data_IF_800128540069
#
_entry.id   IF_800128540069
#
_cell.length_a   1.000
_cell.length_b   1.000
_cell.length_c   1.000
_cell.angle_alpha   90.00
_cell.angle_beta   90.00
_cell.angle_gamma   90.00
#
_symmetry.space_group_name_H-M   'P 1'
#
loop_
_entity.id
_entity.type
_entity.pdbx_description
1 polymer ?
#
# COMPACT_ATOMS: atom_id res chain seq x y z
N UNK A 1 -19.39 -11.45 -34.06
CA UNK A 1 -18.14 -10.57 -34.02
C UNK A 1 -17.34 -9.74 -34.49
N UNK A 2 -17.88 -8.89 -35.49
CA UNK A 2 -17.79 -7.83 -35.72
C UNK A 2 -17.55 -6.57 -34.73
N UNK A 3 -18.70 -6.29 -33.60
CA UNK A 3 -18.64 -5.60 -32.51
C UNK A 3 -17.45 -5.90 -31.40
N UNK A 4 -16.66 -7.13 -31.45
CA UNK A 4 -16.01 -7.12 -30.61
C UNK A 4 -14.44 -7.05 -30.99
N UNK A 5 -14.07 -7.02 -32.44
CA UNK A 5 -13.13 -6.31 -32.96
C UNK A 5 -12.89 -5.04 -32.75
N UNK A 6 -14.29 -4.16 -33.09
CA UNK A 6 -14.49 -2.93 -32.49
C UNK A 6 -14.36 -1.85 -31.65
N UNK A 7 -15.01 -2.88 -30.15
CA UNK A 7 -14.69 -2.28 -28.62
C UNK A 7 -13.23 -2.60 -28.42
N UNK A 8 -12.41 -3.37 -28.70
CA UNK A 8 -11.07 -3.95 -28.85
C UNK A 8 -10.68 -2.85 -29.42
N UNK A 9 -10.68 -1.90 -30.55
CA UNK A 9 -10.02 -0.81 -31.11
C UNK A 9 -9.94 0.43 -30.48
N UNK A 10 -11.14 0.90 -30.13
CA UNK A 10 -11.59 2.02 -29.67
C UNK A 10 -11.29 1.86 -27.92
N UNK A 11 -10.98 0.80 -27.15
CA UNK A 11 -10.50 0.95 -26.01
C UNK A 11 -9.05 0.84 -26.16
N UNK A 12 -8.17 0.11 -26.68
CA UNK A 12 -6.63 0.78 -27.13
C UNK A 12 -6.37 2.10 -27.40
N UNK A 13 -7.46 2.33 -28.28
CA UNK A 13 -6.95 3.59 -28.69
C UNK A 13 -6.95 4.91 -27.22
N UNK A 14 -8.37 4.69 -26.51
CA UNK A 14 -8.41 4.77 -25.75
C UNK A 14 -7.29 5.43 -24.43
N UNK A 15 -6.83 3.95 -24.41
CA UNK A 15 -5.20 3.64 -23.66
C UNK A 15 -4.10 4.29 -24.16
N UNK A 16 -4.11 4.12 -25.73
CA UNK A 16 -2.69 5.09 -26.03
C UNK A 16 -3.32 6.20 -25.72
N UNK A 17 -4.07 7.02 -25.56
CA UNK A 17 -4.09 8.66 -25.53
C UNK A 17 -4.17 8.82 -24.24
N UNK A 18 -4.80 8.13 -23.27
CA UNK A 18 -4.39 8.17 -21.92
C UNK A 18 -2.69 8.23 -21.11
N UNK A 19 -2.02 7.32 -21.95
CA UNK A 19 -0.76 7.21 -21.60
C UNK A 19 0.15 8.07 -22.11
N UNK A 20 0.10 8.45 -23.15
CA UNK A 20 0.13 9.94 -23.82
C UNK A 20 0.18 11.33 -23.02
N UNK A 21 -0.87 10.92 -22.57
CA UNK A 21 -1.25 12.17 -21.83
C UNK A 21 -0.78 12.50 -20.26
N UNK A 22 -0.70 11.17 -19.93
CA UNK A 22 0.60 11.04 -18.52
C UNK A 22 1.23 11.26 -18.46
N UNK A 23 1.74 10.89 -19.99
CA UNK A 23 3.44 10.74 -20.33
C UNK A 23 4.27 12.37 -19.02
N UNK A 24 3.80 13.71 -19.38
CA UNK A 24 4.65 14.79 -18.69
C UNK A 24 4.47 14.56 -17.15
N UNK A 25 3.31 13.89 -16.51
CA UNK A 25 3.72 14.11 -15.09
C UNK A 25 4.56 12.53 -14.81
N UNK A 26 4.89 11.58 -15.69
CA UNK A 26 5.82 11.00 -15.51
C UNK A 26 6.99 10.98 -15.38
N UNK A 27 7.76 11.58 -16.74
CA UNK A 27 8.77 12.53 -16.55
C UNK A 27 8.76 13.47 -15.63
N UNK A 28 8.07 13.91 -14.67
CA UNK A 28 8.64 15.20 -13.73
C UNK A 28 8.82 14.45 -12.82
N UNK A 29 8.30 12.86 -12.32
CA UNK A 29 8.74 12.21 -11.20
C UNK A 29 9.82 11.44 -11.07
N UNK A 30 10.29 11.17 -12.99
CA UNK A 30 11.29 10.03 -12.98
C UNK A 30 12.48 10.51 -12.34
N UNK A 31 13.25 9.35 -11.59
CA UNK A 31 14.17 9.40 -11.22
C UNK A 31 14.33 10.05 -9.67
N UNK A 32 12.97 10.59 -9.50
CA UNK A 32 12.45 11.33 -7.79
C UNK A 32 12.34 10.45 -6.91
N UNK A 33 13.08 10.29 -5.62
CA UNK A 33 11.82 9.35 -3.93
C UNK A 33 11.04 10.08 -3.89
N UNK A 34 9.77 8.72 -3.57
CA UNK A 34 8.36 9.43 -3.17
C UNK A 34 8.27 8.32 -1.83
N UNK A 35 8.29 9.03 -0.99
CA UNK A 35 7.76 7.96 0.54
C UNK A 35 6.43 8.09 0.57
N UNK A 36 5.77 6.83 0.62
CA UNK A 36 4.07 6.57 0.94
C UNK A 36 4.15 5.44 2.42
N UNK A 37 3.68 6.55 2.97
CA UNK A 37 2.76 5.73 4.38
C UNK A 37 1.54 4.90 3.77
N UNK A 38 1.98 3.73 4.22
CA UNK A 38 0.97 2.74 3.66
C UNK A 38 0.35 2.21 4.93
N UNK A 39 -0.71 2.35 5.54
CA UNK A 39 -1.17 1.77 6.13
C UNK A 39 -3.19 2.52 6.58
N UNK A 40 -3.94 2.29 7.59
CA UNK A 40 -5.37 2.58 7.78
C UNK A 40 -5.97 1.88 6.58
N UNK A 41 -7.28 1.98 6.34
CA UNK A 41 -8.17 1.54 5.53
C UNK A 41 -8.06 0.77 4.40
N UNK A 42 -6.93 1.07 3.66
CA UNK A 42 -6.03 0.47 2.39
C UNK A 42 -5.27 -0.80 2.70
N UNK A 43 -5.17 -0.99 3.78
CA UNK A 43 -4.51 -2.29 4.13
C UNK A 43 -5.47 -3.63 4.97
N UNK A 44 -6.38 -2.93 4.95
CA UNK A 44 -7.76 -4.13 5.51
C UNK A 44 -8.24 -4.72 4.50
N UNK A 45 -9.10 -3.89 2.98
CA UNK A 45 -10.09 -4.60 2.20
C UNK A 45 -8.45 -5.25 1.54
N UNK A 46 -8.42 -6.59 1.36
CA UNK A 46 -7.23 -7.39 -0.52
C UNK A 46 -7.52 -6.50 -1.11
N UNK A 47 -8.84 -6.08 -1.83
CA UNK A 47 -8.90 -5.15 -3.30
C UNK A 47 -7.81 -4.06 -3.05
N UNK A 48 -8.20 -3.06 -2.26
CA UNK A 48 -7.53 -2.12 -1.97
C UNK A 48 -5.67 -2.15 -2.27
N UNK A 49 -5.40 -3.13 -1.12
CA UNK A 49 -4.25 -3.80 -1.08
C UNK A 49 -3.47 -3.76 -2.17
N UNK A 50 -4.49 -4.95 -2.91
CA UNK A 50 -3.79 -5.31 -4.57
C UNK A 50 -3.83 -4.30 -5.38
N UNK A 51 -4.70 -3.19 -5.04
CA UNK A 51 -4.53 -1.93 -5.94
C UNK A 51 -3.06 -1.34 -5.77
N UNK A 52 -3.03 -1.08 -4.26
CA UNK A 52 -2.07 0.08 -3.70
C UNK A 52 -0.57 -0.75 -3.86
N UNK A 53 -0.62 -1.74 -4.02
CA UNK A 53 0.44 -2.77 -4.74
C UNK A 53 0.98 -2.20 -5.70
N UNK A 54 -0.10 -2.80 -6.81
CA UNK A 54 0.50 -2.58 -8.44
C UNK A 54 0.56 -1.02 -8.91
N UNK A 55 -0.31 -0.16 -7.92
CA UNK A 55 0.43 1.27 -7.89
C UNK A 55 1.74 1.85 -7.31
N UNK A 56 2.36 1.05 -6.36
CA UNK A 56 3.95 0.89 -6.13
C UNK A 56 4.51 0.63 -7.04
N UNK A 57 4.13 -0.55 -7.80
CA UNK A 57 4.77 -1.32 -9.04
C UNK A 57 4.94 -0.61 -10.03
N UNK A 58 3.93 -0.22 -10.25
CA UNK A 58 4.15 0.91 -11.86
C UNK A 58 4.64 2.09 -11.19
N UNK A 59 4.97 2.91 -9.93
CA UNK A 59 5.60 3.69 -9.55
C UNK A 59 6.99 3.56 -10.38
N UNK A 60 7.56 2.47 -9.99
CA UNK A 60 8.78 1.67 -9.91
C UNK A 60 9.17 1.60 -11.23
N UNK A 61 8.03 1.06 -12.02
CA UNK A 61 8.68 0.74 -13.33
C UNK A 61 8.77 1.64 -14.70
N UNK A 62 8.11 2.91 -14.04
CA UNK A 62 8.17 3.79 -14.87
C UNK A 62 9.21 5.16 -14.28
N UNK A 63 10.40 4.12 -13.22
CA UNK A 63 11.40 5.14 -12.92
C UNK A 63 11.48 5.73 -11.38
N UNK A 64 10.32 6.48 -10.82
CA UNK A 64 10.54 6.40 -9.71
C UNK A 64 11.17 5.88 -8.49
N UNK A 65 11.52 6.24 -7.67
CA UNK A 65 11.60 5.20 -6.68
C UNK A 65 11.01 5.06 -5.62
N UNK A 66 9.72 4.35 -5.45
CA UNK A 66 9.04 4.33 -4.15
C UNK A 66 9.86 3.62 -2.67
N UNK A 67 9.85 4.58 -1.79
CA UNK A 67 9.86 3.93 -0.79
C UNK A 67 8.83 3.50 0.35
N UNK A 68 8.40 2.28 1.22
CA UNK A 68 6.94 2.00 1.72
C UNK A 68 7.31 2.16 3.07
N UNK A 69 6.39 3.08 3.65
CA UNK A 69 6.66 3.40 5.35
C UNK A 69 5.21 2.35 6.13
N UNK A 70 5.34 1.62 6.40
CA UNK A 70 3.80 1.00 7.20
C UNK A 70 4.14 0.74 8.76
N UNK A 71 2.63 0.36 9.35
CA UNK A 71 2.18 0.02 11.13
C UNK A 71 1.00 -0.82 10.75
N UNK A 72 1.20 -1.20 11.67
CA UNK A 72 -0.67 -1.91 11.57
C UNK A 72 -1.08 -2.33 12.72
N UNK A 73 -1.67 -1.18 13.71
CA UNK A 73 -2.38 -0.89 14.93
C UNK A 73 -3.24 -2.26 15.49
N UNK A 74 -4.49 -2.58 14.30
CA UNK A 74 -5.37 -3.58 14.31
C UNK A 74 -4.74 -4.80 14.89
N UNK A 75 -3.67 -5.10 13.86
CA UNK A 75 -2.94 -6.42 13.71
C UNK A 75 -2.18 -6.83 14.89
N UNK A 76 -1.73 -5.65 15.73
CA UNK A 76 -1.27 -5.70 17.00
C UNK A 76 -1.91 -6.30 18.14
N UNK A 77 -3.40 -5.10 18.12
CA UNK A 77 -3.86 -5.64 18.67
C UNK A 77 -4.62 -7.18 19.10
N UNK A 78 -5.06 -7.56 17.74
CA UNK A 78 -5.24 -9.22 17.60
C UNK A 78 -4.43 -9.80 18.35
N UNK A 79 -3.14 -9.68 18.04
CA UNK A 79 -1.97 -10.41 18.96
C UNK A 79 -1.50 -9.84 20.34
N UNK A 80 -2.31 -8.86 20.88
CA UNK A 80 -2.39 -8.99 21.93
C UNK A 80 -3.37 -9.91 23.01
N UNK A 81 -4.19 -9.78 22.50
CA UNK A 81 -5.49 -10.10 23.11
C UNK A 81 -5.05 -11.91 22.82
N UNK A 82 -4.73 -12.39 22.01
CA UNK A 82 -4.97 -13.52 21.80
C UNK A 82 -3.62 -14.14 23.08
N UNK A 83 -2.33 -13.13 23.61
CA UNK A 83 -1.78 -13.32 24.58
C UNK A 83 -2.20 -12.79 26.14
N UNK A 84 -3.38 -12.67 25.79
CA UNK A 84 -4.02 -11.78 27.19
C UNK A 84 -3.61 -10.40 27.76
N UNK A 85 -2.94 -9.78 27.00
CA UNK A 85 -2.48 -8.80 27.06
C UNK A 85 -3.33 -7.52 26.42
N UNK A 86 -3.40 -6.32 27.52
CA UNK A 86 -4.50 -5.55 27.13
C UNK A 86 -4.30 -4.29 26.02
N UNK A 87 -4.63 -3.68 25.40
CA UNK A 87 -4.53 -2.73 24.39
C UNK A 87 -4.59 -1.40 25.31
N UNK A 88 -3.77 -1.09 25.48
CA UNK A 88 -3.84 0.42 26.18
C UNK A 88 -3.29 1.55 25.20
N UNK A 89 -4.36 2.94 25.45
CA UNK A 89 -3.61 3.85 24.13
C UNK A 89 -3.77 5.16 25.24
N UNK A 90 -3.14 5.92 25.34
CA UNK A 90 -2.83 7.49 25.83
C UNK A 90 -3.05 8.37 24.56
N UNK A 91 -3.95 9.69 24.62
CA UNK A 91 -3.92 10.57 23.62
C UNK A 91 -2.98 10.11 22.22
N UNK A 92 -4.06 9.18 21.76
CA UNK A 92 -3.91 8.67 20.50
C UNK A 92 -2.59 7.68 19.58
N UNK A 93 -1.71 7.55 21.16
CA UNK A 93 -0.70 6.60 20.97
C UNK A 93 -1.08 5.27 21.92
N UNK A 94 -0.04 4.18 21.12
CA UNK A 94 -0.39 3.02 22.16
C UNK A 94 0.68 3.00 23.16
N UNK A 95 0.41 2.98 24.56
CA UNK A 95 1.18 2.45 25.67
C UNK A 95 1.93 1.24 25.45
N UNK A 96 3.34 1.12 24.85
CA UNK A 96 3.68 0.24 24.87
C UNK A 96 4.78 -0.46 25.61
N UNK A 97 4.66 -1.07 27.10
CA UNK A 97 5.79 -1.62 27.75
C UNK A 97 6.64 -2.71 27.05
N UNK A 98 7.05 -3.61 27.85
CA UNK A 98 8.37 -4.48 27.51
C UNK A 98 8.03 -5.76 26.48
N UNK A 99 6.72 -6.21 27.20
CA UNK A 99 6.10 -7.12 26.88
C UNK A 99 5.11 -6.93 25.72
N UNK A 100 4.61 -5.83 25.56
CA UNK A 100 4.05 -5.22 24.66
C UNK A 100 5.11 -4.54 23.12
N UNK A 101 5.74 -4.24 23.61
CA UNK A 101 6.75 -3.95 22.21
C UNK A 101 7.48 -5.19 21.61
N UNK A 102 7.80 -6.44 22.67
CA UNK A 102 8.39 -7.95 21.70
C UNK A 102 7.01 -7.93 20.79
N UNK A 103 5.65 -7.92 21.24
CA UNK A 103 4.87 -8.35 20.04
C UNK A 103 4.80 -7.75 19.61
N UNK A 104 4.35 -6.11 19.19
CA UNK A 104 4.59 -5.40 18.36
C UNK A 104 5.63 -5.84 17.57
N UNK A 105 7.01 -5.87 17.94
CA UNK A 105 7.98 -6.25 16.70
C UNK A 105 7.84 -7.12 16.19
N UNK A 106 7.44 -8.47 16.98
CA UNK A 106 7.05 -9.66 15.40
C UNK A 106 6.01 -9.46 14.75
N UNK A 107 4.94 -8.75 15.19
CA UNK A 107 4.07 -8.39 14.33
C UNK A 107 4.04 -7.47 13.24
N UNK A 108 4.91 -6.32 13.37
CA UNK A 108 5.24 -5.51 12.18
C UNK A 108 6.30 -5.83 11.43
N UNK A 109 7.47 -6.17 12.08
CA UNK A 109 8.29 -7.13 11.17
C UNK A 109 8.43 -8.04 10.62
N UNK A 110 7.59 -9.33 11.27
CA UNK A 110 8.20 -10.81 11.16
C UNK A 110 6.67 -10.86 9.93
N UNK A 111 5.24 -10.10 10.44
CA UNK A 111 4.29 -10.90 9.56
C UNK A 111 3.24 -9.57 8.75
N UNK A 112 3.83 -8.32 9.06
CA UNK A 112 3.38 -7.39 8.35
C UNK A 112 3.76 -7.25 7.31
N UNK A 113 5.18 -7.14 7.32
CA UNK A 113 6.16 -6.33 6.47
C UNK A 113 7.16 -7.43 5.64
N UNK A 114 6.29 -8.48 5.91
CA UNK A 114 6.75 -10.02 5.17
C UNK A 114 5.79 -9.93 3.57
#
# INVERSE_FOLDING_TARGET
MSNESEYIKETAATRVRVLSEALPYIQQFAGRTIVIKYGGAAMKDSSLKDKVIRDIVFLSSVGVRPVVVHGRGPEINVWLDKLGIEPQFKDGLRVTDAATMEVVEMVLVGRVNK
#
